data_IF_041662218039
#
_entry.id   IF_041662218039
#
_cell.length_a   1.000
_cell.length_b   1.000
_cell.length_c   1.000
_cell.angle_alpha   90.00
_cell.angle_beta   90.00
_cell.angle_gamma   90.00
#
_symmetry.space_group_name_H-M   'P 1'
#
loop_
_entity.id
_entity.type
_entity.pdbx_description
1 polymer ?
#
# COMPACT_ATOMS: atom_id res chain seq x y z
N UNK A 1 10.98 -14.52 -29.11
CA UNK A 1 10.48 -14.52 -28.01
C UNK A 1 10.71 -13.28 -27.07
N UNK A 2 11.76 -12.43 -27.04
CA UNK A 2 11.90 -11.50 -25.58
C UNK A 2 11.25 -10.19 -25.70
N UNK A 3 10.24 -9.59 -27.26
CA UNK A 3 9.82 -8.57 -27.32
C UNK A 3 8.61 -8.70 -26.59
N UNK A 4 7.72 -9.31 -26.62
CA UNK A 4 6.68 -9.92 -25.77
C UNK A 4 6.72 -9.32 -24.26
N UNK A 5 7.81 -10.49 -23.51
CA UNK A 5 8.02 -10.24 -22.24
C UNK A 5 7.76 -9.13 -21.97
N UNK A 6 9.28 -8.28 -22.83
CA UNK A 6 9.34 -6.63 -21.94
C UNK A 6 8.46 -6.04 -22.08
N UNK A 7 7.41 -5.87 -23.32
CA UNK A 7 6.10 -5.50 -23.11
C UNK A 7 5.37 -5.36 -21.87
N UNK A 8 4.96 -6.98 -21.82
CA UNK A 8 4.07 -7.35 -20.51
C UNK A 8 4.84 -6.76 -19.12
N UNK A 9 5.92 -6.86 -19.37
CA UNK A 9 6.51 -6.62 -17.57
C UNK A 9 6.28 -4.99 -17.59
N UNK A 10 6.75 -4.04 -18.85
CA UNK A 10 6.77 -2.87 -18.95
C UNK A 10 4.74 -2.47 -18.70
N UNK A 11 3.78 -3.03 -19.23
CA UNK A 11 2.44 -3.30 -18.81
C UNK A 11 2.04 -3.26 -17.51
N UNK A 12 2.84 -4.17 -17.03
CA UNK A 12 2.65 -4.20 -15.56
C UNK A 12 2.99 -3.37 -14.36
N UNK A 13 4.19 -2.76 -14.73
CA UNK A 13 4.87 -1.36 -14.20
C UNK A 13 3.86 -0.45 -14.27
N UNK A 14 3.29 -0.07 -15.66
CA UNK A 14 2.30 1.29 -15.63
C UNK A 14 1.16 0.69 -14.83
N UNK A 15 0.63 -0.28 -14.53
CA UNK A 15 -0.66 -0.71 -13.53
C UNK A 15 -0.19 -0.63 -12.65
N UNK A 16 0.91 -1.01 -11.64
CA UNK A 16 1.71 -0.67 -10.51
C UNK A 16 1.28 0.73 -10.23
N UNK A 17 2.27 1.57 -11.23
CA UNK A 17 2.33 2.96 -10.93
C UNK A 17 1.24 3.66 -10.52
N UNK A 18 0.12 3.21 -11.80
CA UNK A 18 -1.71 3.76 -11.49
C UNK A 18 -1.65 3.49 -10.21
N UNK A 19 -1.61 2.42 -9.93
CA UNK A 19 -2.90 1.78 -8.65
C UNK A 19 -1.91 2.84 -7.30
N UNK A 20 -0.62 2.68 -7.61
CA UNK A 20 0.26 3.48 -6.21
C UNK A 20 -0.04 5.18 -6.21
N UNK A 21 -0.44 5.34 -7.03
CA UNK A 21 -0.88 7.36 -7.50
C UNK A 21 -1.93 7.08 -6.54
N UNK A 22 -2.79 6.02 -6.64
CA UNK A 22 -4.07 6.16 -6.56
C UNK A 22 -4.38 5.93 -4.78
N UNK A 23 -3.83 5.40 -4.62
CA UNK A 23 -3.66 4.70 -3.18
C UNK A 23 -2.63 5.54 -2.37
N UNK A 24 -1.80 6.29 -2.80
CA UNK A 24 -0.99 7.90 -2.53
C UNK A 24 -2.27 9.08 -2.29
N UNK A 25 -2.67 9.18 -3.15
CA UNK A 25 -4.07 10.12 -2.65
C UNK A 25 -5.07 9.52 -2.00
N UNK A 26 -5.49 8.79 -2.13
CA UNK A 26 -6.15 8.07 -0.94
C UNK A 26 -5.67 8.06 0.76
N UNK A 27 -4.87 8.18 0.48
CA UNK A 27 -4.14 8.26 2.27
C UNK A 27 -3.79 10.05 2.42
N UNK A 28 -3.59 10.61 1.81
CA UNK A 28 -3.46 12.23 1.53
C UNK A 28 -4.62 12.66 1.55
N UNK A 29 -6.11 12.33 0.74
CA UNK A 29 -6.99 12.97 1.31
C UNK A 29 -8.06 12.13 2.42
N UNK A 30 -7.20 10.87 3.24
CA UNK A 30 -8.07 10.22 3.80
C UNK A 30 -8.53 11.38 4.94
N UNK A 31 -10.17 10.49 5.10
CA UNK A 31 -11.16 11.58 5.86
C UNK A 31 -11.92 10.11 6.69
N UNK A 32 -11.99 10.42 7.86
CA UNK A 32 -12.77 9.01 8.49
C UNK A 32 -13.91 9.37 8.86
N UNK A 33 -14.60 8.16 8.36
CA UNK A 33 -15.88 7.45 7.99
C UNK A 33 -16.84 8.03 8.92
N UNK A 34 -18.26 8.30 9.23
CA UNK A 34 -19.17 8.49 10.29
C UNK A 34 -18.86 7.45 11.74
N UNK A 35 -18.77 6.23 10.99
CA UNK A 35 -17.82 5.29 12.28
C UNK A 35 -16.53 5.07 12.19
N UNK A 36 -16.01 4.48 13.50
CA UNK A 36 -14.63 4.27 13.64
C UNK A 36 -14.23 2.90 12.78
N UNK A 37 -15.83 1.77 13.07
CA UNK A 37 -15.66 0.18 12.21
C UNK A 37 -15.89 0.65 10.85
N UNK A 38 -16.54 1.48 10.23
CA UNK A 38 -16.43 1.70 8.96
C UNK A 38 -15.06 1.76 8.37
N UNK A 39 -14.02 3.09 9.26
CA UNK A 39 -12.70 3.57 9.19
C UNK A 39 -11.86 2.22 9.00
N UNK A 40 -12.16 1.78 10.19
CA UNK A 40 -10.98 0.18 10.21
C UNK A 40 -11.18 -0.96 9.15
N UNK A 41 -12.50 -0.35 8.57
CA UNK A 41 -12.42 -1.78 7.30
C UNK A 41 -12.39 -1.36 5.75
N UNK A 42 -12.13 0.12 5.92
CA UNK A 42 -11.44 0.90 4.73
C UNK A 42 -10.14 0.97 4.61
N UNK A 43 -9.59 1.09 5.68
CA UNK A 43 -8.29 1.20 5.84
C UNK A 43 -7.55 0.02 5.52
N UNK A 44 -7.88 -1.08 6.33
CA UNK A 44 -7.90 -2.55 5.91
C UNK A 44 -7.65 -3.34 4.91
N UNK A 45 -9.40 -2.89 3.97
CA UNK A 45 -9.25 -3.05 2.61
C UNK A 45 -7.96 -2.08 1.61
N UNK A 46 -7.83 -0.92 2.21
CA UNK A 46 -6.00 -0.24 1.40
C UNK A 46 -5.00 -0.95 1.50
N UNK A 47 -5.23 -1.16 3.10
CA UNK A 47 -3.91 -1.94 3.01
C UNK A 47 -3.78 -3.31 2.70
N UNK A 48 -4.31 -4.43 2.50
CA UNK A 48 -5.15 -5.02 1.12
C UNK A 48 -4.39 -4.84 -0.01
N UNK A 49 -4.53 -4.23 -0.04
CA UNK A 49 -4.76 -3.77 -1.53
C UNK A 49 -2.93 -3.13 -1.76
N UNK A 50 -2.30 -2.54 -1.20
CA UNK A 50 -0.67 -2.46 -0.47
C UNK A 50 0.11 -3.57 -1.09
N UNK A 51 -0.56 -4.40 0.37
CA UNK A 51 0.10 -5.75 0.29
C UNK A 51 0.39 -6.32 -0.94
N UNK A 52 -0.74 -6.66 -1.70
CA UNK A 52 -0.94 -7.56 -2.85
C UNK A 52 -0.22 -6.36 -4.10
N UNK A 53 -0.28 -5.23 -4.12
CA UNK A 53 1.02 -4.63 -4.85
C UNK A 53 2.17 -4.62 -4.71
N UNK A 54 2.72 -4.55 -3.23
CA UNK A 54 4.00 -4.84 -2.84
C UNK A 54 4.68 -6.74 -3.11
N UNK A 55 3.62 -7.12 -3.29
CA UNK A 55 3.84 -9.04 -3.49
C UNK A 55 3.87 -8.91 -5.68
N UNK A 56 2.99 -7.89 -6.24
CA UNK A 56 3.46 -7.83 -7.33
C UNK A 56 4.63 -6.93 -7.98
N UNK A 57 5.05 -5.95 -7.27
CA UNK A 57 6.22 -5.34 -7.25
C UNK A 57 7.57 -6.55 -7.38
N UNK A 58 7.56 -6.93 -6.17
CA UNK A 58 8.29 -8.28 -6.10
C UNK A 58 8.66 -9.11 -6.79
N UNK A 59 7.36 -9.63 -7.63
CA UNK A 59 7.51 -10.43 -8.86
C UNK A 59 8.20 -9.85 -10.02
N UNK A 60 7.34 -8.60 -10.12
CA UNK A 60 7.92 -7.55 -11.18
C UNK A 60 9.67 -7.35 -11.44
N UNK A 61 10.41 -7.00 -9.71
CA UNK A 61 11.37 -7.38 -10.33
C UNK A 61 12.41 -8.51 -10.39
N UNK A 62 12.17 -9.30 -9.60
CA UNK A 62 12.17 -10.61 -10.12
C UNK A 62 12.61 -10.98 -11.59
N UNK A 63 11.36 -10.87 -12.35
CA UNK A 63 11.30 -10.78 -13.53
C UNK A 63 11.56 -10.06 -14.46
N UNK A 64 12.13 -8.46 -14.22
CA UNK A 64 13.57 -7.99 -14.18
C UNK A 64 14.55 -8.26 -14.26
N UNK A 65 15.20 -8.73 -13.47
CA UNK A 65 16.25 -9.10 -12.88
C UNK A 65 16.50 -10.63 -14.00
N UNK A 66 15.84 -11.44 -13.78
CA UNK A 66 15.96 -12.65 -15.27
C UNK A 66 16.34 -12.43 -16.22
N UNK A 67 16.22 -11.13 -17.03
CA UNK A 67 16.21 -10.92 -18.08
C UNK A 67 17.92 -10.79 -18.44
N UNK A 68 17.98 -10.91 -19.77
CA UNK A 68 19.43 -11.08 -20.11
C UNK A 68 19.95 -9.15 -20.32
N UNK A 69 21.47 -9.42 -20.03
CA UNK A 69 21.46 -8.22 -19.56
C UNK A 69 21.73 -7.13 -21.02
N UNK A 70 21.97 -8.23 -22.20
CA UNK A 70 21.64 -7.18 -23.56
C UNK A 70 20.09 -7.09 -23.82
N UNK A 71 19.05 -7.09 -22.92
CA UNK A 71 17.48 -6.48 -23.09
C UNK A 71 17.76 -5.16 -22.68
N UNK A 72 17.31 -4.49 -23.74
CA UNK A 72 17.48 -2.88 -23.59
C UNK A 72 15.83 -2.78 -22.83
N UNK A 73 15.99 -2.39 -21.37
CA UNK A 73 15.20 -2.05 -20.43
C UNK A 73 15.01 -0.60 -21.08
N UNK A 74 13.66 -0.21 -21.44
CA UNK A 74 13.28 1.28 -21.96
C UNK A 74 13.31 2.01 -20.34
N UNK A 75 12.78 1.74 -19.35
CA UNK A 75 12.89 1.92 -18.04
C UNK A 75 14.09 1.74 -17.23
N UNK A 76 15.02 2.16 -16.26
CA UNK A 76 16.06 1.56 -15.38
C UNK A 76 15.50 1.22 -14.43
N UNK A 77 15.95 -0.20 -13.59
CA UNK A 77 15.95 -0.34 -12.14
C UNK A 77 15.75 0.28 -11.12
N UNK A 78 16.32 1.18 -11.08
CA UNK A 78 16.11 2.58 -10.29
C UNK A 78 14.75 2.79 -9.96
N UNK A 79 14.18 3.30 -11.23
CA UNK A 79 12.31 3.33 -11.36
C UNK A 79 11.53 2.50 -10.82
N UNK A 80 12.17 1.19 -10.64
CA UNK A 80 11.52 0.33 -9.93
C UNK A 80 11.96 0.02 -8.37
N UNK A 81 13.43 0.30 -8.02
CA UNK A 81 12.94 0.44 -6.94
C UNK A 81 12.36 1.57 -6.22
N UNK A 82 12.72 2.89 -6.85
CA UNK A 82 11.96 3.80 -6.65
C UNK A 82 10.25 3.59 -6.30
N UNK A 83 9.53 2.63 -7.12
CA UNK A 83 8.00 2.62 -6.65
C UNK A 83 8.10 1.11 -6.17
N UNK A 84 8.86 0.42 -5.45
CA UNK A 84 8.80 -0.23 -4.17
C UNK A 84 9.25 0.23 -3.01
N UNK A 85 10.09 1.29 -2.77
CA UNK A 85 9.70 2.26 -1.59
C UNK A 85 8.76 2.65 -1.69
N UNK A 86 8.15 3.66 -2.56
CA UNK A 86 7.12 4.09 -2.66
C UNK A 86 5.73 3.66 -2.22
N UNK A 87 5.97 2.04 -2.49
CA UNK A 87 4.64 1.12 -1.93
C UNK A 87 4.80 0.78 -0.31
N UNK A 88 6.15 0.61 0.23
CA UNK A 88 6.58 0.10 1.64
C UNK A 88 6.34 1.43 2.06
N UNK A 89 6.38 2.76 1.82
CA UNK A 89 6.37 4.17 2.62
C UNK A 89 4.43 4.26 3.04
N UNK A 90 3.81 3.68 1.50
CA UNK A 90 1.80 3.92 1.64
C UNK A 90 1.90 2.74 2.62
N UNK A 91 2.53 1.09 2.94
CA UNK A 91 2.17 0.21 4.00
C UNK A 91 2.38 0.85 5.16
N UNK A 92 3.48 1.64 5.65
CA UNK A 92 3.53 2.36 6.72
C UNK A 92 2.64 3.55 7.40
N UNK A 93 2.20 4.17 5.86
CA UNK A 93 1.28 5.54 6.24
C UNK A 93 -0.54 4.51 6.61
N UNK A 94 -0.95 3.91 5.43
CA UNK A 94 -2.07 3.32 6.24
C UNK A 94 -1.97 2.52 7.96
N UNK A 95 -0.97 1.96 8.28
CA UNK A 95 -0.91 1.10 9.13
C UNK A 95 -0.73 2.59 10.42
N UNK A 96 -0.38 3.62 10.48
CA UNK A 96 -0.67 4.83 11.03
C UNK A 96 -1.46 5.28 11.06
N UNK A 97 -2.42 5.34 10.01
CA UNK A 97 -4.04 5.45 10.04
C UNK A 97 -4.96 4.56 10.72
N UNK A 98 -4.53 3.03 10.49
CA UNK A 98 -5.23 2.19 10.70
C UNK A 98 -5.22 2.25 12.70
N UNK A 99 -3.86 2.66 13.10
CA UNK A 99 -3.44 2.55 14.78
C UNK A 99 -4.35 3.79 15.05
N UNK A 100 -4.29 5.02 14.62
CA UNK A 100 -5.02 6.56 15.03
C UNK A 100 -5.98 6.11 15.19
N UNK A 101 -7.13 5.64 14.20
CA UNK A 101 -8.26 5.41 14.42
C UNK A 101 -8.98 4.08 15.56
N UNK A 102 -7.82 2.95 15.01
CA UNK A 102 -8.40 1.80 16.28
C UNK A 102 -8.31 2.18 17.69
N UNK A 103 -7.23 3.54 18.31
CA UNK A 103 -6.79 3.74 19.37
C UNK A 103 -7.42 4.40 19.77
N UNK A 104 -8.30 5.48 18.96
CA UNK A 104 -9.45 6.59 19.12
C UNK A 104 -10.47 6.00 20.08
N UNK A 105 -10.94 4.50 19.40
CA UNK A 105 -11.71 4.24 20.50
C UNK A 105 -11.21 3.08 21.47
N UNK A 106 -10.86 2.68 21.93
CA UNK A 106 -10.36 2.19 23.06
C UNK A 106 -10.05 2.95 23.98
N UNK A 107 -9.86 4.20 24.43
CA UNK A 107 -10.29 5.00 25.23
C UNK A 107 -11.36 5.94 25.68
N UNK A 108 -12.73 5.50 24.56
CA UNK A 108 -13.99 5.16 25.06
C UNK A 108 -14.47 4.21 25.99
N UNK A 109 -14.25 3.34 25.85
CA UNK A 109 -14.86 1.86 26.19
C UNK A 109 -14.02 1.72 27.48
N UNK A 110 -13.91 2.47 28.26
CA UNK A 110 -13.69 2.37 30.12
C UNK A 110 -14.91 3.04 30.73
N UNK A 111 -15.65 2.09 30.92
CA UNK A 111 -16.55 2.43 31.93
C UNK A 111 -15.89 2.65 33.46
N UNK A 112 -15.85 4.09 33.54
CA UNK A 112 -15.34 4.49 35.08
C UNK A 112 -16.55 4.04 35.74
N UNK A 113 -16.39 3.16 36.42
CA UNK A 113 -16.65 2.54 37.68
C UNK A 113 -16.69 2.98 38.64
N UNK A 114 -17.05 4.59 39.23
CA UNK A 114 -16.97 5.11 40.16
C UNK A 114 -17.61 4.21 41.03
N UNK A 115 -16.48 3.23 42.08
CA UNK A 115 -16.70 3.03 43.64
C UNK A 115 -17.39 4.28 44.16
N UNK A 116 -18.25 4.53 44.19
CA UNK A 116 -18.92 5.14 45.90
C UNK A 116 -18.77 4.34 47.01
N UNK A 117 -17.52 5.16 47.68
CA UNK A 117 -17.10 4.64 49.07
C UNK A 117 -18.41 4.79 50.36
N UNK A 118 -18.60 4.09 50.93
CA UNK A 118 -19.53 3.71 51.70
C UNK A 118 -19.44 4.50 52.82
#
# INVERSE_FOLDING_TARGET
MGKNMLQKLNRLRGTIKDKVTRLNKAAESYEPSSTPEESEIILTQKLQNVLELKAQMKKLLADYLDLPKSANLEESLDIIYTMKEEIEDLQVNFKILLIKHCKANNADNVPMTVHKPN
#
